data_IF_113828593828
#
_entry.id   IF_113828593828
#
_cell.length_a   1.000
_cell.length_b   1.000
_cell.length_c   1.000
_cell.angle_alpha   90.00
_cell.angle_beta   90.00
_cell.angle_gamma   90.00
#
_symmetry.space_group_name_H-M   'P 1'
#
loop_
_entity.id
_entity.type
_entity.pdbx_description
1 polymer ?
#
# COMPACT_ATOMS: atom_id res chain seq x y z
N UNK A 1 3.34 -2.40 -1.73
CA UNK A 1 3.73 -1.64 -3.00
C UNK A 1 3.15 -0.89 -3.68
N UNK A 2 3.60 0.67 -4.17
CA UNK A 2 2.84 1.43 -4.76
C UNK A 2 3.73 1.63 -6.58
N UNK A 3 3.11 1.71 -7.65
CA UNK A 3 3.74 1.62 -8.98
C UNK A 3 4.51 3.31 -8.98
N UNK A 4 5.46 3.10 -9.99
CA UNK A 4 6.62 4.34 -10.17
C UNK A 4 5.56 6.06 -10.43
N UNK A 5 4.23 4.98 -11.56
CA UNK A 5 3.04 6.28 -11.94
C UNK A 5 2.07 7.13 -10.38
N UNK A 6 1.78 5.99 -9.69
CA UNK A 6 1.98 6.58 -7.96
C UNK A 6 2.72 7.41 -7.75
N UNK A 7 4.05 7.38 -7.66
CA UNK A 7 5.43 7.33 -6.28
C UNK A 7 4.97 8.83 -6.51
N UNK A 8 4.84 9.91 -7.45
CA UNK A 8 4.78 11.17 -7.03
C UNK A 8 3.51 12.13 -6.46
N UNK A 9 2.88 11.06 -6.40
CA UNK A 9 1.33 11.67 -5.57
C UNK A 9 0.91 10.84 -4.43
N UNK A 10 2.10 10.39 -3.93
CA UNK A 10 2.32 9.18 -2.71
C UNK A 10 3.14 10.58 -1.94
N UNK A 11 2.86 10.37 -0.64
CA UNK A 11 3.70 11.52 0.59
C UNK A 11 3.96 10.87 1.36
N UNK A 12 5.58 10.89 2.12
CA UNK A 12 5.29 10.74 3.54
C UNK A 12 3.95 11.44 4.61
N UNK A 13 3.47 10.66 5.27
CA UNK A 13 1.94 11.57 6.47
C UNK A 13 0.95 10.98 5.61
N UNK A 14 1.26 10.63 4.28
CA UNK A 14 0.09 10.46 3.22
C UNK A 14 -1.12 9.50 4.48
N UNK A 15 -2.35 10.18 4.14
CA UNK A 15 -3.97 9.75 5.33
C UNK A 15 -4.12 8.21 4.52
N UNK A 16 -4.09 7.22 5.77
CA UNK A 16 -4.41 5.53 4.55
C UNK A 16 -5.84 5.41 5.35
N UNK A 17 -6.26 4.51 4.36
CA UNK A 17 -7.99 3.69 4.76
C UNK A 17 -7.36 2.46 4.78
N UNK A 18 -7.44 1.90 6.29
CA UNK A 18 -7.60 0.29 6.21
C UNK A 18 -8.58 -0.66 6.37
N UNK A 19 -8.87 -1.71 5.58
CA UNK A 19 -10.16 -2.65 5.78
C UNK A 19 -9.38 -3.85 5.66
N UNK A 20 -10.47 -4.71 6.31
CA UNK A 20 -9.94 -6.46 6.30
C UNK A 20 -11.67 -7.08 6.35
N UNK A 21 -11.45 -8.07 5.55
CA UNK A 21 -12.86 -9.09 5.90
C UNK A 21 -13.36 -9.61 6.93
N UNK A 22 -12.11 -9.90 8.38
CA UNK A 22 -12.26 -10.26 8.98
C UNK A 22 -13.06 -9.13 10.42
N UNK A 23 -13.40 -7.99 9.96
CA UNK A 23 -14.22 -7.18 10.69
C UNK A 23 -14.93 -5.88 9.65
N UNK A 24 -15.59 -6.54 8.71
CA UNK A 24 -16.21 -5.43 7.70
C UNK A 24 -16.83 -4.59 7.59
N UNK A 25 -17.39 -4.33 9.04
CA UNK A 25 -17.72 -2.79 8.98
C UNK A 25 -16.70 -1.92 10.01
N UNK A 26 -15.87 -2.29 9.78
CA UNK A 26 -14.53 -1.74 10.88
C UNK A 26 -13.45 -0.74 9.26
N UNK A 27 -13.21 0.64 10.06
CA UNK A 27 -12.05 1.16 9.37
C UNK A 27 -11.14 1.49 10.37
N UNK A 28 -9.93 1.31 9.77
CA UNK A 28 -8.73 1.81 10.21
C UNK A 28 -7.52 2.88 9.69
N UNK A 29 -7.74 3.77 10.43
CA UNK A 29 -7.23 4.47 10.04
C UNK A 29 -5.27 4.84 10.36
N UNK A 30 -4.31 4.94 9.17
CA UNK A 30 -2.77 4.98 9.24
C UNK A 30 -2.53 6.03 8.42
N UNK A 31 -1.27 6.13 8.21
CA UNK A 31 -0.51 7.20 7.93
C UNK A 31 1.30 6.26 6.69
N UNK A 32 1.18 7.16 5.70
CA UNK A 32 2.44 6.52 4.98
C UNK A 32 3.66 7.04 5.68
N UNK A 33 4.21 5.89 6.38
CA UNK A 33 5.49 6.03 7.11
C UNK A 33 6.72 5.59 7.22
N UNK A 34 6.76 5.26 5.61
CA UNK A 34 7.69 4.74 4.69
C UNK A 34 8.02 4.85 3.53
N UNK A 35 8.44 5.46 2.59
CA UNK A 35 8.58 4.53 1.07
C UNK A 35 10.50 4.54 0.88
N UNK A 36 10.26 3.35 0.02
CA UNK A 36 11.54 2.79 -0.50
C UNK A 36 11.90 3.86 -1.57
N UNK A 37 13.31 4.22 -1.39
CA UNK A 37 14.57 5.28 -2.30
C UNK A 37 14.84 4.53 -3.64
N UNK A 38 14.76 2.48 -3.71
CA UNK A 38 15.20 2.68 -4.48
C UNK A 38 13.89 1.63 -4.99
N UNK A 39 13.52 0.90 -6.22
CA UNK A 39 12.45 0.30 -6.87
C UNK A 39 12.53 -1.34 -6.64
N UNK A 40 12.08 -2.14 -6.42
CA UNK A 40 12.08 -3.28 -6.54
C UNK A 40 11.32 -4.05 -7.83
N UNK A 41 11.99 -4.95 -8.60
CA UNK A 41 11.20 -5.72 -9.67
C UNK A 41 10.21 -6.54 -9.52
N UNK A 42 8.99 -7.04 -9.97
CA UNK A 42 7.99 -7.42 -9.74
C UNK A 42 7.92 -8.13 -11.40
N UNK A 43 8.40 -9.72 -11.46
CA UNK A 43 8.30 -10.26 -12.32
C UNK A 43 7.13 -10.97 -12.32
N UNK A 44 6.58 -10.57 -13.52
CA UNK A 44 5.05 -11.54 -13.62
C UNK A 44 5.33 -13.34 -14.38
N UNK A 45 4.57 -14.34 -14.15
CA UNK A 45 5.30 -15.65 -15.13
C UNK A 45 4.22 -15.09 -16.33
N UNK A 46 4.94 -15.09 -17.02
CA UNK A 46 4.56 -15.41 -18.83
C UNK A 46 3.63 -15.98 -19.54
N UNK A 47 2.74 -15.52 -19.94
CA UNK A 47 2.12 -16.02 -20.86
C UNK A 47 1.78 -15.36 -22.06
N UNK A 48 2.38 -14.10 -22.28
CA UNK A 48 2.19 -13.38 -23.56
C UNK A 48 3.17 -12.42 -24.00
N UNK A 49 3.78 -12.32 -25.21
CA UNK A 49 4.60 -10.90 -25.57
C UNK A 49 4.99 -9.58 -25.20
N UNK A 50 3.74 -9.00 -24.58
CA UNK A 50 3.70 -7.35 -24.13
C UNK A 50 4.15 -7.35 -22.69
N UNK A 51 4.70 -8.54 -21.74
CA UNK A 51 5.08 -8.30 -20.37
C UNK A 51 6.21 -7.10 -19.94
N UNK A 52 5.81 -5.60 -20.12
CA UNK A 52 6.21 -4.59 -19.20
C UNK A 52 6.67 -5.45 -17.75
N UNK A 53 7.80 -5.25 -17.81
CA UNK A 53 8.62 -5.31 -16.23
C UNK A 53 8.39 -3.70 -15.66
N UNK A 54 7.41 -4.29 -14.30
CA UNK A 54 6.99 -2.89 -13.58
C UNK A 54 7.75 -2.37 -12.32
N UNK A 55 8.27 -1.64 -12.44
CA UNK A 55 9.18 -0.72 -11.08
C UNK A 55 7.96 -0.68 -10.31
N UNK A 56 8.41 -1.59 -9.05
CA UNK A 56 7.42 -0.98 -7.53
C UNK A 56 8.44 -0.57 -6.25
N UNK A 57 7.59 0.19 -5.69
CA UNK A 57 8.33 1.41 -4.48
C UNK A 57 7.53 0.48 -3.28
N UNK A 58 8.41 -0.22 -2.58
CA UNK A 58 7.30 -0.66 -1.04
C UNK A 58 7.42 0.51 -0.56
N UNK A 59 6.68 0.23 0.37
CA UNK A 59 6.06 1.37 1.48
C UNK A 59 5.71 0.78 2.59
N UNK A 60 5.85 1.51 4.00
CA UNK A 60 4.92 0.86 4.90
C UNK A 60 3.87 1.86 5.67
N UNK A 61 3.00 1.44 6.11
CA UNK A 61 1.86 2.01 6.46
C UNK A 61 1.87 2.06 8.01
N UNK A 62 1.94 2.71 8.80
CA UNK A 62 1.54 2.58 10.08
C UNK A 62 0.42 2.88 10.73
N UNK A 63 -0.50 1.88 11.19
CA UNK A 63 -1.57 1.67 11.20
C UNK A 63 -2.20 1.72 12.71
N UNK A 64 -3.08 2.67 13.24
CA UNK A 64 -4.01 2.84 14.87
C UNK A 64 -4.48 1.48 14.82
N UNK A 65 -3.50 0.38 16.22
CA UNK A 65 -4.54 -0.06 16.23
C UNK A 65 -5.05 -0.69 17.88
N UNK A 66 -5.32 0.23 18.21
CA UNK A 66 -5.24 0.45 19.81
C UNK A 66 -5.89 -0.88 20.33
N UNK A 67 -6.69 -1.51 19.76
CA UNK A 67 -7.90 -2.71 20.32
C UNK A 67 -6.48 -3.89 19.99
N UNK A 68 -5.50 -3.91 19.46
CA UNK A 68 -4.98 -4.98 18.81
C UNK A 68 -5.34 -5.89 17.65
N UNK A 69 -6.90 -5.71 17.47
CA UNK A 69 -7.32 -6.42 16.16
C UNK A 69 -7.00 -6.46 14.95
N UNK A 70 -5.76 -5.78 14.09
CA UNK A 70 -5.01 -6.13 13.24
C UNK A 70 -4.15 -7.07 13.78
N UNK A 71 -3.49 -8.19 13.03
CA UNK A 71 -3.10 -8.74 13.82
C UNK A 71 -1.28 -9.12 12.32
N UNK A 72 -0.52 -9.82 12.83
CA UNK A 72 0.49 -10.21 11.45
C UNK A 72 0.29 -11.17 10.65
N UNK A 73 0.40 -10.97 9.65
CA UNK A 73 0.34 -11.87 8.37
C UNK A 73 -1.34 -11.68 8.45
N UNK A 74 -2.24 -10.80 8.58
CA UNK A 74 -3.73 -10.85 8.62
C UNK A 74 -3.87 -9.81 6.94
N UNK A 75 -4.39 -10.65 6.06
CA UNK A 75 -4.28 -9.71 4.86
C UNK A 75 -5.52 -8.24 4.78
N UNK A 76 -5.01 -7.80 4.04
CA UNK A 76 -5.62 -6.13 4.39
C UNK A 76 -5.39 -5.19 2.87
N UNK A 77 -7.03 -4.31 2.74
CA UNK A 77 -6.84 -3.59 1.45
C UNK A 77 -6.53 -1.99 2.19
N UNK A 78 -5.74 -1.86 1.66
CA UNK A 78 -5.13 -0.62 1.53
C UNK A 78 -5.30 0.69 1.18
N UNK A 79 -6.24 2.27 0.76
CA UNK A 79 -6.63 2.92 0.21
C UNK A 79 -5.39 4.29 0.58
N UNK A 80 -4.58 4.87 -0.12
CA UNK A 80 -4.00 5.99 0.45
C UNK A 80 -4.61 7.05 -0.34
N UNK A 81 -5.57 7.93 0.60
CA UNK A 81 -6.38 9.24 0.02
C UNK A 81 -5.14 10.05 -0.31
N UNK A 82 -4.87 9.92 -2.04
CA UNK A 82 -4.57 11.55 -2.45
C UNK A 82 -4.99 13.20 -2.22
N UNK A 83 -4.21 13.92 -1.49
CA UNK A 83 -4.63 15.12 -1.67
C UNK A 83 -5.02 15.67 -2.95
N UNK A 84 -6.18 16.19 -3.12
CA UNK A 84 -6.35 17.30 -4.73
C UNK A 84 -5.61 18.24 -4.57
N UNK A 85 -4.58 18.42 -5.64
CA UNK A 85 -3.77 19.49 -5.73
C UNK A 85 -4.47 20.98 -5.66
#
# INVERSE_FOLDING_TARGET
>A
YIGERDLGRVRLGARVRVKTDSFPDRIYWGRVSFIASEAEFTPKPIQTPEERVRYVYRIKIEVENPNLELKANMPVTAEILLERP
#
